data_IF_543682610158
#
_entry.id   IF_543682610158
#
_cell.length_a   1.000
_cell.length_b   1.000
_cell.length_c   1.000
_cell.angle_alpha   90.00
_cell.angle_beta   90.00
_cell.angle_gamma   90.00
#
_symmetry.space_group_name_H-M   'P 1'
#
loop_
_entity.id
_entity.type
_entity.pdbx_description
1 polymer ?
#
# COMPACT_ATOMS: atom_id res chain seq x y z
N UNK A 1 -4.72 20.12 -1.59
CA UNK A 1 -3.94 18.31 -1.16
C UNK A 1 -4.14 18.01 0.20
N UNK A 2 -4.60 16.75 0.37
CA UNK A 2 -4.71 16.18 1.61
C UNK A 2 -4.83 14.82 1.36
N UNK A 3 -4.16 14.18 2.67
CA UNK A 3 -4.08 12.66 3.04
C UNK A 3 -5.59 12.63 3.92
N UNK A 4 -6.33 12.04 3.52
CA UNK A 4 -7.47 11.13 3.76
C UNK A 4 -7.39 9.83 4.58
N UNK A 5 -8.26 9.39 5.61
CA UNK A 5 -7.57 8.06 6.21
C UNK A 5 -9.17 7.21 6.74
N UNK A 6 -9.61 6.02 6.37
CA UNK A 6 -10.05 5.33 6.63
C UNK A 6 -9.85 3.60 7.41
N UNK A 7 -10.49 3.20 8.34
CA UNK A 7 -10.15 1.82 8.72
C UNK A 7 -11.40 0.89 8.17
N UNK A 8 -11.38 -0.19 7.19
CA UNK A 8 -12.09 -0.93 7.23
C UNK A 8 -11.70 -2.43 7.50
N UNK A 9 -12.59 -3.17 8.31
CA UNK A 9 -12.28 -4.43 9.00
C UNK A 9 -13.14 -5.56 8.44
N UNK A 10 -12.49 -6.84 8.28
CA UNK A 10 -12.21 -8.20 7.55
C UNK A 10 -11.60 -8.99 7.91
N UNK A 11 -11.22 -9.53 6.84
CA UNK A 11 -10.06 -10.71 7.08
C UNK A 11 -9.00 -11.08 5.91
N UNK A 12 -7.95 -11.80 6.17
CA UNK A 12 -6.55 -12.24 5.59
C UNK A 12 -6.56 -13.59 5.64
N UNK A 13 -6.12 -14.17 4.22
CA UNK A 13 -6.37 -15.15 4.26
C UNK A 13 -5.08 -15.91 3.36
N UNK A 14 -4.42 -16.71 3.42
CA UNK A 14 -3.51 -17.51 3.17
C UNK A 14 -2.78 -18.50 3.91
N UNK A 15 -2.26 -19.53 3.01
CA UNK A 15 -1.68 -20.70 3.62
C UNK A 15 -2.71 -21.53 4.22
N UNK A 16 -4.03 -21.15 4.20
CA UNK A 16 -4.96 -22.18 4.49
C UNK A 16 -5.85 -21.89 6.16
N UNK A 17 -4.62 -20.21 5.90
CA UNK A 17 -4.78 -19.77 7.88
C UNK A 17 -5.91 -18.71 7.41
N UNK A 18 -6.27 -18.33 8.34
CA UNK A 18 -7.47 -16.70 8.29
C UNK A 18 -7.44 -16.11 9.42
N UNK A 19 -6.99 -14.90 9.59
CA UNK A 19 -6.93 -13.93 10.49
C UNK A 19 -8.11 -12.42 10.26
N UNK A 20 -8.75 -11.95 11.50
CA UNK A 20 -9.59 -11.25 11.51
C UNK A 20 -8.65 -9.63 11.63
N UNK A 21 -8.56 -8.56 10.29
CA UNK A 21 -7.68 -7.69 10.60
C UNK A 21 -8.28 -6.48 10.39
N UNK A 22 -7.81 -5.32 10.24
CA UNK A 22 -8.38 -3.52 10.23
C UNK A 22 -7.26 -3.25 9.45
N UNK A 23 -7.55 -3.06 7.82
CA UNK A 23 -6.74 -2.37 6.80
C UNK A 23 -6.65 -0.73 6.97
N UNK A 24 -5.60 -0.09 6.65
CA UNK A 24 -5.65 1.53 6.50
C UNK A 24 -6.24 1.64 5.28
N UNK A 25 -7.19 2.89 4.45
CA UNK A 25 -7.79 2.78 3.53
C UNK A 25 -7.10 4.41 3.71
N UNK A 26 -6.36 4.67 2.16
CA UNK A 26 -5.37 6.12 2.36
C UNK A 26 -6.12 6.48 0.85
N UNK A 27 -6.47 7.90 0.83
CA UNK A 27 -6.65 8.90 -0.23
C UNK A 27 -5.80 10.27 -0.22
N UNK A 28 -5.35 10.47 -1.44
CA UNK A 28 -4.81 10.84 -1.58
C UNK A 28 -4.84 12.13 -3.08
N UNK A 29 -5.32 13.45 -2.61
CA UNK A 29 -5.74 14.42 -4.02
C UNK A 29 -6.16 15.48 -2.79
N UNK A 30 -7.08 16.62 -4.07
CA UNK A 30 -7.18 17.68 -3.30
C UNK A 30 -8.87 17.64 -3.52
N UNK A 31 -9.67 18.58 -3.68
CA UNK A 31 -11.24 18.63 -3.55
C UNK A 31 -11.77 17.84 -5.17
N UNK A 32 -10.79 17.53 -6.64
CA UNK A 32 -11.37 17.55 -7.42
C UNK A 32 -11.22 16.05 -7.55
N UNK A 33 -9.66 15.88 -7.67
CA UNK A 33 -9.33 13.95 -7.86
C UNK A 33 -8.37 13.55 -6.92
N UNK A 34 -8.25 12.35 -6.57
CA UNK A 34 -7.12 11.68 -5.82
C UNK A 34 -7.20 10.00 -6.37
N UNK A 35 -6.01 9.49 -6.02
CA UNK A 35 -5.87 8.27 -6.11
C UNK A 35 -6.16 7.27 -4.53
N UNK A 36 -6.42 6.13 -4.32
CA UNK A 36 -6.72 4.89 -3.40
C UNK A 36 -5.78 4.59 -3.38
N UNK A 37 -4.97 4.45 -2.49
CA UNK A 37 -4.01 3.54 -1.99
C UNK A 37 -4.49 1.94 -1.43
N UNK A 38 -4.79 0.81 -1.66
CA UNK A 38 -5.36 -0.08 -1.27
C UNK A 38 -6.87 -0.09 -1.50
N UNK A 39 -7.51 -0.86 -1.80
CA UNK A 39 -8.84 -1.61 -1.41
C UNK A 39 -9.18 -2.96 -0.98
N UNK A 40 -9.37 -2.60 0.20
CA UNK A 40 -9.42 -3.75 1.01
C UNK A 40 -10.88 -4.46 1.31
N UNK A 41 -11.20 -4.06 2.22
CA UNK A 41 -12.78 -5.08 2.75
C UNK A 41 -14.34 -4.18 2.05
N UNK A 42 -14.07 -3.26 1.74
CA UNK A 42 -15.79 -2.82 1.47
C UNK A 42 -15.37 -1.33 0.28
N UNK A 43 -16.08 -1.46 -0.80
CA UNK A 43 -16.43 -0.42 -1.86
C UNK A 43 -17.03 0.54 -1.05
N UNK A 44 -18.07 0.56 -0.08
CA UNK A 44 -18.57 1.53 0.40
C UNK A 44 -17.93 2.34 1.10
N UNK A 45 -16.60 2.15 2.27
CA UNK A 45 -15.84 2.15 3.30
C UNK A 45 -15.01 3.91 2.65
N UNK A 46 -14.29 2.40 1.07
CA UNK A 46 -13.55 3.52 0.30
C UNK A 46 -14.33 4.49 -0.40
N UNK A 47 -15.57 4.59 -0.66
CA UNK A 47 -15.83 5.41 -1.28
C UNK A 47 -16.42 6.67 -0.46
N UNK A 48 -16.85 5.95 0.60
CA UNK A 48 -17.40 7.40 1.57
C UNK A 48 -15.60 8.08 2.23
N UNK A 49 -14.37 8.20 2.10
CA UNK A 49 -13.43 8.82 2.24
C UNK A 49 -13.44 9.25 0.91
N UNK A 50 -13.26 8.54 -0.37
CA UNK A 50 -13.39 9.64 -1.36
C UNK A 50 -14.27 10.70 -2.01
N UNK A 51 -15.75 10.42 -1.23
CA UNK A 51 -16.76 11.14 -1.35
C UNK A 51 -16.83 11.63 -2.81
N UNK A 52 -16.89 13.20 -3.87
CA UNK A 52 -17.23 13.41 -4.69
C UNK A 52 -16.34 13.27 -5.76
N UNK A 53 -14.76 12.88 -5.57
CA UNK A 53 -13.59 13.34 -6.22
C UNK A 53 -13.44 12.03 -7.29
N UNK A 54 -12.88 12.49 -8.21
CA UNK A 54 -12.57 11.68 -9.21
C UNK A 54 -11.60 10.96 -8.77
N UNK A 55 -11.48 9.44 -8.74
CA UNK A 55 -10.41 8.80 -8.23
C UNK A 55 -9.64 8.57 -9.84
N UNK A 56 -8.29 8.54 -10.04
CA UNK A 56 -7.41 8.28 -11.39
C UNK A 56 -6.55 7.36 -11.17
N UNK A 57 -6.36 6.25 -9.99
CA UNK A 57 -6.34 5.07 -9.98
C UNK A 57 -6.25 4.56 -8.59
N UNK A 58 -6.41 2.85 -8.59
CA UNK A 58 -5.84 2.54 -7.20
C UNK A 58 -4.82 1.78 -7.61
N UNK A 59 -4.15 2.19 -6.39
CA UNK A 59 -2.68 1.89 -6.30
C UNK A 59 -3.14 0.81 -4.98
N UNK A 60 -1.97 -0.23 -5.69
CA UNK A 60 -2.07 -1.67 -4.45
C UNK A 60 -0.49 -1.61 -4.67
N UNK A 61 -0.39 -1.37 -2.86
CA UNK A 61 0.71 -1.76 -2.30
C UNK A 61 1.60 -3.28 -2.08
N UNK A 62 0.61 -3.95 -2.73
CA UNK A 62 0.84 -5.37 -2.70
C UNK A 62 -0.64 -6.46 -2.80
N UNK A 63 -0.43 -7.30 -3.22
CA UNK A 63 -1.84 -8.16 -3.71
C UNK A 63 -2.22 -9.73 -2.66
N UNK A 64 -1.69 -9.33 -1.44
CA UNK A 64 -2.74 -9.85 -0.51
C UNK A 64 -3.97 -9.94 -0.52
N UNK A 65 -5.07 -10.75 -0.01
CA UNK A 65 -6.06 -10.36 -0.47
C UNK A 65 -7.07 -9.26 0.32
N UNK A 66 -6.47 -8.60 1.59
CA UNK A 66 -6.73 -8.24 2.53
C UNK A 66 -6.64 -6.31 1.96
N UNK A 67 -5.56 -6.60 1.22
CA UNK A 67 -5.26 -5.14 0.47
C UNK A 67 -6.28 -4.84 -0.72
N UNK A 68 -6.09 -6.25 -1.23
CA UNK A 68 -7.06 -6.01 -2.80
C UNK A 68 -8.58 -6.84 -3.16
N UNK A 69 -8.89 -7.05 -1.82
CA UNK A 69 -10.31 -7.83 -2.66
C UNK A 69 -11.32 -7.29 -2.82
N UNK A 70 -11.66 -5.84 -3.15
CA UNK A 70 -12.83 -4.94 -3.29
C UNK A 70 -11.51 -4.29 -4.41
N UNK A 71 -10.87 -4.46 -4.80
CA UNK A 71 -9.84 -3.72 -6.10
C UNK A 71 -10.67 -3.63 -7.79
N UNK A 72 -10.95 -5.01 -7.76
CA UNK A 72 -11.90 -4.99 -9.20
C UNK A 72 -13.07 -4.46 -9.05
N UNK A 73 -13.85 -4.74 -7.93
CA UNK A 73 -15.10 -4.15 -7.77
C UNK A 73 -15.26 -2.58 -7.75
N UNK A 74 -14.45 -2.20 -7.34
CA UNK A 74 -14.11 -0.56 -6.70
C UNK A 74 -13.58 0.35 -8.54
N UNK A 75 -12.79 -0.84 -9.02
CA UNK A 75 -12.64 0.25 -10.97
C UNK A 75 -13.63 0.10 -11.65
N UNK A 76 -14.23 -0.92 -11.58
CA UNK A 76 -15.80 -0.85 -12.48
C UNK A 76 -16.81 0.22 -11.82
N UNK A 77 -16.59 0.80 -10.37
CA UNK A 77 -17.42 1.70 -10.25
C UNK A 77 -16.68 2.84 -9.82
N UNK A 78 -15.88 3.42 -10.14
CA UNK A 78 -14.70 4.53 -9.85
C UNK A 78 -14.26 4.49 -11.55
N UNK A 79 -14.12 3.53 -12.45
CA UNK A 79 -13.94 3.65 -13.82
C UNK A 79 -12.46 4.48 -13.93
N UNK A 80 -11.15 3.64 -12.97
CA UNK A 80 -10.23 4.23 -12.50
C UNK A 80 -9.13 3.07 -12.82
N UNK A 81 -8.05 2.82 -13.37
CA UNK A 81 -7.13 1.81 -13.24
C UNK A 81 -6.76 1.37 -12.03
N UNK A 82 -6.45 0.00 -11.95
CA UNK A 82 -5.69 -0.85 -11.12
C UNK A 82 -4.67 -1.14 -11.25
N UNK A 83 -3.29 -0.49 -10.44
CA UNK A 83 -1.59 -0.53 -10.25
C UNK A 83 -1.48 -1.30 -9.33
N UNK A 84 -0.68 -2.40 -9.56
CA UNK A 84 -0.08 -3.40 -9.31
C UNK A 84 1.39 -3.42 -9.70
N UNK A 85 2.07 -3.76 -9.10
CA UNK A 85 4.05 -4.50 -9.73
C UNK A 85 3.42 -5.93 -9.83
N UNK A 86 3.98 -6.31 -10.69
CA UNK A 86 4.02 -7.85 -11.75
C UNK A 86 4.71 -8.66 -10.92
N UNK A 87 5.25 -8.68 -9.74
CA UNK A 87 5.95 -9.39 -9.21
C UNK A 87 4.78 -10.43 -8.20
N UNK A 88 4.16 -9.49 -7.60
CA UNK A 88 2.45 -9.53 -6.78
C UNK A 88 1.67 -10.88 -8.38
N UNK A 89 1.87 -10.90 -9.45
CA UNK A 89 1.03 -11.89 -9.94
C UNK A 89 0.32 -13.20 -9.54
N UNK A 90 1.74 -13.68 -8.55
CA UNK A 90 0.66 -15.27 -8.14
C UNK A 90 -0.27 -15.01 -6.76
N UNK A 91 0.35 -13.73 -5.96
CA UNK A 91 -0.58 -13.34 -5.00
C UNK A 91 -1.96 -12.64 -5.26
N UNK A 92 -2.30 -12.03 -6.27
CA UNK A 92 -3.14 -11.44 -7.00
C UNK A 92 -4.16 -12.46 -7.44
N UNK A 93 -3.56 -13.58 -7.96
CA UNK A 93 -4.27 -14.93 -8.78
C UNK A 93 -5.36 -15.39 -7.33
N UNK A 94 -4.57 -15.75 -6.61
CA UNK A 94 -5.15 -16.48 -5.41
C UNK A 94 -6.53 -15.93 -4.78
N UNK A 95 -6.83 -14.18 -5.34
CA UNK A 95 -8.07 -13.43 -4.87
C UNK A 95 -8.78 -13.25 -6.06
N UNK A 96 -8.36 -12.84 -7.24
CA UNK A 96 -8.49 -12.81 -8.58
C UNK A 96 -8.10 -13.29 -9.66
N UNK A 97 -8.78 -14.68 -9.68
CA UNK A 97 -8.39 -15.58 -10.98
C UNK A 97 -8.75 -14.94 -12.51
N UNK A 98 -10.18 -14.14 -12.27
CA UNK A 98 -10.60 -13.84 -13.81
C UNK A 98 -10.29 -12.19 -14.15
N UNK A 99 -9.53 -11.83 -13.12
CA UNK A 99 -9.52 -10.39 -13.17
C UNK A 99 -7.93 -9.76 -13.08
N UNK A 100 -7.48 -8.78 -14.13
CA UNK A 100 -5.99 -8.59 -14.07
C UNK A 100 -6.22 -7.02 -13.46
N UNK A 101 -4.95 -6.75 -13.19
CA UNK A 101 -4.91 -5.26 -12.90
C UNK A 101 -4.59 -4.48 -14.48
N UNK A 102 -4.46 -3.12 -14.79
CA UNK A 102 -4.55 -2.26 -15.80
C UNK A 102 -2.82 -1.99 -15.84
N UNK A 103 -2.57 -1.68 -15.25
CA UNK A 103 -0.76 -0.94 -15.43
C UNK A 103 0.24 -1.68 -14.62
N UNK A 104 1.30 -2.22 -15.17
CA UNK A 104 2.54 -2.74 -14.04
C UNK A 104 3.29 -1.45 -13.33
N UNK A 105 3.58 -1.67 -12.06
CA UNK A 105 4.06 -0.73 -11.38
C UNK A 105 5.24 -1.34 -11.73
N UNK A 106 6.58 0.03 -11.72
CA UNK A 106 7.78 -0.46 -11.40
C UNK A 106 8.48 0.43 -10.55
N UNK A 107 9.75 -0.05 -9.93
CA UNK A 107 10.56 0.51 -9.17
C UNK A 107 10.89 2.23 -9.84
N UNK A 108 10.64 3.33 -8.89
CA UNK A 108 11.04 4.94 -9.46
C UNK A 108 9.67 5.49 -10.32
N UNK A 109 8.47 4.70 -10.71
CA UNK A 109 7.57 4.72 -10.98
C UNK A 109 6.97 6.60 -10.54
N UNK A 110 6.57 7.39 -11.44
CA UNK A 110 5.78 8.79 -10.56
C UNK A 110 3.99 8.02 -11.42
N UNK A 111 3.72 8.82 -10.08
CA UNK A 111 2.24 8.73 -10.31
C UNK A 111 1.81 10.33 -9.42
N UNK A 112 1.60 10.92 -10.15
CA UNK A 112 0.96 12.23 -10.36
C UNK A 112 -0.46 12.30 -9.76
N UNK A 113 -0.97 13.46 -8.80
CA UNK A 113 -2.33 13.50 -8.65
C UNK A 113 -2.70 14.74 -8.27
N UNK A 114 -3.11 15.79 -8.30
CA UNK A 114 -3.72 16.92 -7.82
C UNK A 114 -2.42 18.13 -7.70
N UNK A 115 -1.50 17.49 -8.69
CA UNK A 115 -0.53 18.93 -8.76
C UNK A 115 0.95 18.22 -7.75
N UNK A 116 0.37 16.90 -7.09
CA UNK A 116 1.94 16.39 -6.20
C UNK A 116 2.56 14.84 -6.73
N UNK A 117 3.36 14.60 -6.86
CA UNK A 117 3.64 13.43 -7.40
C UNK A 117 4.31 12.43 -5.95
N UNK A 118 3.41 10.98 -6.29
CA UNK A 118 4.37 9.70 -5.65
C UNK A 118 5.05 9.31 -6.68
N UNK A 119 6.29 8.95 -5.34
CA UNK A 119 7.14 7.98 -6.69
C UNK A 119 7.02 7.10 -5.84
N UNK A 120 7.14 5.76 -6.72
CA UNK A 120 6.91 4.07 -6.41
C UNK A 120 8.07 3.85 -5.99
N UNK A 121 8.27 2.88 -4.52
CA UNK A 121 9.77 2.51 -3.96
C UNK A 121 9.70 0.67 -4.20
N UNK A 122 9.83 -0.02 -4.96
CA UNK A 122 10.06 -1.65 -4.73
C UNK A 122 10.86 -2.07 -3.27
N UNK A 123 9.64 -2.48 -2.67
CA UNK A 123 10.49 -3.12 -1.08
C UNK A 123 9.93 -4.57 -1.03
N UNK A 124 10.81 -5.41 -1.62
CA UNK A 124 10.15 -6.60 -1.53
C UNK A 124 10.77 -7.05 -0.27
N UNK A 125 10.03 -8.20 -0.17
CA UNK A 125 10.04 -9.28 1.79
C UNK A 125 9.23 -9.50 2.00
N UNK A 126 7.59 -8.70 2.66
CA UNK A 126 6.64 -8.56 2.81
C UNK A 126 5.95 -10.05 2.15
N UNK A 127 5.62 -8.92 0.59
CA UNK A 127 5.47 -9.67 -0.60
C UNK A 127 6.23 -9.62 -2.16
N UNK A 128 6.86 -10.58 -2.69
CA UNK A 128 7.68 -10.24 -3.71
C UNK A 128 7.22 -9.01 -4.61
N UNK A 129 6.10 -8.39 -4.82
CA UNK A 129 5.96 -7.37 -5.71
C UNK A 129 5.13 -6.06 -4.38
N UNK A 130 5.85 -6.58 -3.33
CA UNK A 130 5.54 -4.80 -2.18
C UNK A 130 6.19 -3.71 -2.88
N UNK A 131 5.38 -2.93 -2.63
CA UNK A 131 5.49 -1.26 -2.67
C UNK A 131 5.69 -0.17 -1.42
N UNK A 132 6.11 0.14 -1.60
CA UNK A 132 5.97 1.81 -0.91
C UNK A 132 5.65 2.69 -2.22
N UNK A 133 4.95 4.19 -1.08
CA UNK A 133 4.59 5.00 -2.46
C UNK A 133 5.00 6.39 -1.83
N UNK A 134 6.37 6.98 -1.72
CA UNK A 134 7.06 8.29 -1.53
C UNK A 134 6.20 9.54 -1.72
N UNK A 135 5.57 10.39 -1.22
CA UNK A 135 4.98 11.78 -1.49
C UNK A 135 6.25 12.80 -1.01
N UNK A 136 7.04 13.07 -1.23
CA UNK A 136 8.02 13.86 -0.86
C UNK A 136 7.70 15.13 -0.34
N UNK A 137 6.83 16.09 -1.26
CA UNK A 137 6.17 17.42 -1.10
C UNK A 137 4.70 17.07 0.20
N UNK A 138 4.74 16.41 0.12
CA UNK A 138 3.80 16.21 1.88
C UNK A 138 4.34 15.45 2.94
N UNK A 139 5.98 15.15 3.05
CA UNK A 139 6.72 14.12 4.12
C UNK A 139 6.07 12.92 4.36
N UNK A 140 5.53 12.00 3.61
CA UNK A 140 4.93 10.71 4.32
C UNK A 140 5.24 9.82 2.76
N UNK A 141 5.50 9.02 3.72
CA UNK A 141 5.05 7.45 2.55
C UNK A 141 4.04 6.26 3.30
N UNK A 142 3.93 5.87 2.28
CA UNK A 142 2.59 4.45 2.43
C UNK A 142 3.38 3.57 2.09
N UNK A 143 3.33 2.79 3.36
CA UNK A 143 4.42 1.29 3.28
C UNK A 143 3.71 0.17 3.39
N UNK A 144 2.31 0.03 3.26
CA UNK A 144 1.66 -1.18 2.86
C UNK A 144 1.93 -1.73 4.15
N UNK A 145 2.74 -3.17 4.57
CA UNK A 145 2.94 -4.12 5.05
C UNK A 145 4.06 -4.35 5.09
N UNK A 146 5.62 -3.54 4.40
CA UNK A 146 6.89 -3.55 4.54
C UNK A 146 7.40 -2.98 5.52
N UNK A 147 6.76 -1.57 6.66
CA UNK A 147 7.24 -1.12 7.67
C UNK A 147 5.92 -0.65 8.32
N UNK A 148 5.72 -0.99 9.85
CA UNK A 148 5.08 -0.76 10.68
C UNK A 148 5.37 0.17 11.72
N UNK A 149 4.53 0.83 12.61
CA UNK A 149 5.09 1.12 14.03
C UNK A 149 4.79 0.21 15.19
N UNK A 150 6.31 -0.06 15.04
CA UNK A 150 7.28 -1.29 15.94
C UNK A 150 7.71 -2.22 15.45
N UNK A 151 7.96 -2.27 14.17
CA UNK A 151 9.29 -3.12 12.98
C UNK A 151 8.64 -3.23 11.97
N UNK A 152 8.89 -4.53 11.32
CA UNK A 152 8.81 -4.79 9.55
C UNK A 152 7.97 -5.49 9.39
N UNK A 153 7.11 -5.79 9.06
CA UNK A 153 5.64 -6.55 8.29
C UNK A 153 5.99 -7.99 8.59
N UNK A 154 4.87 -9.10 8.46
CA UNK A 154 4.88 -10.03 8.87
C UNK A 154 5.36 -10.91 8.17
N UNK A 155 5.97 -11.57 8.40
CA UNK A 155 6.96 -12.70 7.21
C UNK A 155 7.08 -13.79 7.93
N UNK A 156 7.07 -15.03 7.00
CA UNK A 156 7.08 -16.81 7.17
C UNK A 156 5.87 -17.75 6.91
N UNK A 157 5.31 -17.14 6.27
CA UNK A 157 3.85 -17.39 5.41
C UNK A 157 4.87 -17.21 4.13
N UNK A 158 4.11 -17.96 2.92
CA UNK A 158 4.37 -18.23 1.80
C UNK A 158 4.54 -16.96 1.04
N UNK A 159 5.35 -16.96 -0.50
CA UNK A 159 5.86 -15.46 -0.96
C UNK A 159 6.37 -14.32 0.26
N UNK A 160 6.88 -14.78 1.30
CA UNK A 160 7.58 -13.63 2.49
C UNK A 160 8.84 -14.34 2.67
N UNK A 161 10.25 -13.34 2.22
CA UNK A 161 11.46 -13.48 2.99
C UNK A 161 11.66 -12.55 4.01
N UNK A 162 12.15 -12.37 4.83
CA UNK A 162 12.63 -11.83 6.15
C UNK A 162 13.77 -11.06 6.16
N UNK A 163 15.12 -11.74 5.59
CA UNK A 163 16.55 -10.96 5.38
C UNK A 163 15.72 -10.05 3.80
N UNK A 164 15.06 -10.09 3.09
CA UNK A 164 14.78 -9.46 1.74
C UNK A 164 14.11 -8.35 2.34
N UNK A 165 12.99 -8.28 3.01
CA UNK A 165 12.04 -7.59 3.69
C UNK A 165 13.00 -6.22 4.60
N UNK A 166 13.92 -6.71 5.51
CA UNK A 166 14.98 -5.65 6.39
C UNK A 166 15.70 -5.29 5.71
N UNK A 167 16.40 -5.67 4.16
CA UNK A 167 17.12 -5.56 3.48
C UNK A 167 16.52 -3.98 2.32
N UNK A 168 15.66 -4.32 1.92
CA UNK A 168 14.37 -3.64 1.54
C UNK A 168 13.98 -1.93 2.35
N UNK A 169 14.37 -2.21 3.83
CA UNK A 169 13.77 -1.20 4.36
C UNK A 169 14.87 -0.49 4.98
N UNK A 170 16.21 -1.13 4.99
CA UNK A 170 17.39 -0.56 5.23
C UNK A 170 17.90 0.47 3.83
N UNK A 171 17.64 -0.08 3.08
CA UNK A 171 18.17 0.52 1.31
C UNK A 171 17.20 1.22 0.92
N UNK A 172 16.21 1.53 1.13
CA UNK A 172 14.93 2.40 0.47
C UNK A 172 14.12 2.77 1.50
N UNK A 173 13.85 2.53 2.69
CA UNK A 173 12.85 3.10 3.75
C UNK A 173 13.80 4.03 4.47
N UNK A 174 14.69 3.54 5.29
CA UNK A 174 15.71 3.96 5.83
C UNK A 174 16.93 5.27 4.82
N UNK A 175 16.53 5.57 3.68
CA UNK A 175 17.64 6.37 3.20
C UNK A 175 16.53 8.32 3.00
N UNK A 176 15.04 7.46 3.32
CA UNK A 176 14.27 9.13 3.55
C UNK A 176 14.86 9.71 4.92
N UNK A 177 13.93 11.24 4.94
CA UNK A 177 14.21 11.43 6.19
C UNK A 177 13.77 11.31 7.19
N UNK A 178 14.70 11.66 8.58
CA UNK A 178 13.45 10.86 9.83
C UNK A 178 12.25 11.30 9.86
N UNK A 179 12.59 13.03 9.67
CA UNK A 179 10.68 12.87 9.75
C UNK A 179 9.91 12.59 8.89
N UNK A 180 9.95 12.16 7.76
CA UNK A 180 9.05 10.95 7.05
C UNK A 180 8.11 10.41 7.92
N UNK A 181 6.65 10.85 7.59
CA UNK A 181 5.53 9.99 8.13
C UNK A 181 5.59 9.09 7.84
N UNK A 182 5.25 7.79 8.55
CA UNK A 182 4.71 6.35 7.76
C UNK A 182 3.57 6.21 7.97
N UNK A 183 2.58 6.29 7.15
CA UNK A 183 1.44 5.61 6.73
C UNK A 183 1.14 4.15 6.21
N UNK A 184 0.88 2.90 7.30
CA UNK A 184 1.09 2.01 7.27
C UNK A 184 -0.36 1.15 6.55
N UNK A 185 0.02 0.00 6.24
CA UNK A 185 -1.14 -1.00 5.87
C UNK A 185 -2.18 -1.37 6.93
N UNK A 186 -1.70 -1.45 8.22
CA UNK A 186 -1.90 -1.40 9.32
C UNK A 186 -1.74 -0.98 10.65
N UNK A 187 -2.77 -0.61 11.42
CA UNK A 187 -2.84 -0.14 12.68
C UNK A 187 -2.23 2.05 12.98
N UNK A 188 -1.55 2.17 13.53
CA UNK A 188 -0.95 3.34 13.72
C UNK A 188 -0.17 4.14 12.77
N UNK A 189 0.13 4.68 12.52
CA UNK A 189 1.39 5.78 11.70
C UNK A 189 2.52 5.63 12.65
N UNK A 190 3.81 5.59 11.86
CA UNK A 190 5.07 6.32 12.72
C UNK A 190 5.85 6.93 11.95
N UNK A 191 7.25 7.28 12.49
CA UNK A 191 8.20 7.93 11.37
C UNK A 191 9.21 7.12 11.20
N UNK A 192 9.86 7.52 9.87
CA UNK A 192 11.27 6.69 9.24
C UNK A 192 12.47 6.79 10.80
N UNK A 193 12.45 7.97 11.25
CA UNK A 193 13.11 7.93 12.24
C UNK A 193 13.30 7.31 13.52
N UNK A 194 11.79 7.23 13.77
CA UNK A 194 11.64 6.44 14.66
C UNK A 194 12.07 4.93 14.99
N UNK A 195 11.67 4.13 13.92
CA UNK A 195 11.58 3.04 13.35
C UNK A 195 13.20 2.98 12.97
N UNK A 196 13.89 3.51 12.54
CA UNK A 196 15.19 3.24 12.35
C UNK A 196 15.98 3.47 13.58
N UNK A 197 15.55 4.15 14.91
CA UNK A 197 16.48 4.14 15.81
C UNK A 197 16.32 2.88 16.33
N UNK A 198 14.71 2.31 16.41
CA UNK A 198 14.43 0.74 16.72
C UNK A 198 15.15 -0.49 16.33
N UNK A 199 15.15 -0.24 15.03
CA UNK A 199 15.81 -1.42 14.10
C UNK A 199 17.31 -1.50 13.79
N UNK A 200 17.77 -0.32 13.96
CA UNK A 200 19.18 -0.01 13.40
C UNK A 200 19.31 0.35 12.36
N UNK A 201 20.01 1.42 11.99
CA UNK A 201 20.26 1.54 10.07
C UNK A 201 21.46 0.89 9.20
N UNK A 202 21.73 0.02 10.55
CA UNK A 202 23.00 -0.68 9.71
C UNK A 202 23.14 -1.85 9.45
#
# INVERSE_FOLDING_TARGET
MRVDHAVSSGTFSLDGETFDVENNIWVIGDDEECIVIDAPHSVDDIIAVVGTRKVKAIVCTHAHDDHVRVAPELRELVVAPILLHPDDRTLWTMTHLDHLWDVDLSDQMEISVAGTTLRVLHTPGHAPGAVCLHAPDLGCVFTGDTLFHGGPGATGRSFSDRPTLEASIRATLFALPDDTVVHTGHGADTTIGAEAAALGRD
#
